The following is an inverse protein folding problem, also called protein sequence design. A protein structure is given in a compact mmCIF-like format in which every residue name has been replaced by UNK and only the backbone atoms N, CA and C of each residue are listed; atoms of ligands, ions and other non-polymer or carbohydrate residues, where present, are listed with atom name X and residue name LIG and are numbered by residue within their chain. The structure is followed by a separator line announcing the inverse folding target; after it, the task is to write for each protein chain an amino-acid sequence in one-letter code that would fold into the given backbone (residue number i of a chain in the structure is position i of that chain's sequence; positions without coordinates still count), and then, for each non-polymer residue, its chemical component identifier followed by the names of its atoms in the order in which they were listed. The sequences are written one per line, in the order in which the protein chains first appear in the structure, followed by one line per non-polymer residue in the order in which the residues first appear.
data_IF_481125178210
#
_entry.id   IF_481125178210
#
_cell.length_a   1.000
_cell.length_b   1.000
_cell.length_c   1.000
_cell.angle_alpha   90.00
_cell.angle_beta   90.00
_cell.angle_gamma   90.00
#
_symmetry.space_group_name_H-M   'P 1'
#
loop_
_entity.id
_entity.type
_entity.pdbx_description
1 polymer ?
#
# COMPACT_ATOMS: atom_id res chain seq x y z
N UNK A 1 30.07 62.43 -19.75
CA UNK A 1 29.63 61.42 -18.56
C UNK A 1 28.03 60.79 -18.80
N UNK A 2 28.23 59.55 -18.83
CA UNK A 2 27.39 58.65 -19.17
C UNK A 2 28.08 57.40 -19.24
N UNK A 3 27.55 56.24 -18.64
CA UNK A 3 28.47 54.65 -18.22
C UNK A 3 27.90 53.87 -19.35
N UNK A 4 29.04 53.09 -19.91
CA UNK A 4 28.29 52.01 -20.75
C UNK A 4 27.96 50.90 -19.44
N UNK A 5 26.95 50.19 -19.57
CA UNK A 5 26.93 49.12 -18.58
C UNK A 5 26.55 47.56 -19.49
N UNK A 6 28.00 47.20 -18.66
CA UNK A 6 28.15 45.77 -19.59
C UNK A 6 27.89 44.25 -18.48
N UNK A 7 26.23 44.12 -18.95
CA UNK A 7 26.31 42.67 -18.53
C UNK A 7 26.36 41.33 -18.48
N UNK A 8 27.26 41.10 -17.51
CA UNK A 8 28.39 39.61 -17.51
C UNK A 8 27.28 39.17 -17.01
N UNK A 9 26.86 37.80 -17.92
CA UNK A 9 25.82 36.47 -18.04
C UNK A 9 26.61 35.57 -17.41
N UNK A 10 27.23 35.30 -15.93
CA UNK A 10 27.42 34.18 -15.61
C UNK A 10 26.48 32.86 -15.39
N UNK A 11 27.03 32.14 -16.39
CA UNK A 11 26.79 30.86 -17.28
C UNK A 11 26.19 29.70 -15.34
N UNK A 12 25.93 29.78 -14.93
CA UNK A 12 25.25 28.68 -14.09
C UNK A 12 25.55 27.42 -15.12
N UNK A 13 26.47 26.16 -13.82
CA UNK A 13 27.01 24.91 -14.92
C UNK A 13 25.53 24.33 -14.74
N UNK A 14 24.84 23.57 -15.70
CA UNK A 14 23.82 22.57 -15.73
C UNK A 14 24.36 21.15 -14.80
N UNK A 15 23.92 21.04 -13.65
CA UNK A 15 24.01 19.88 -13.20
C UNK A 15 23.67 18.64 -13.75
N UNK A 16 24.57 18.15 -14.59
CA UNK A 16 24.21 16.99 -15.35
C UNK A 16 24.17 15.85 -14.68
N UNK A 17 21.96 15.67 -14.29
CA UNK A 17 21.70 14.57 -14.40
C UNK A 17 22.61 13.02 -14.52
N UNK A 18 23.06 12.94 -14.02
CA UNK A 18 24.27 11.18 -14.52
C UNK A 18 22.74 10.42 -13.81
N UNK A 19 22.06 10.07 -15.28
CA UNK A 19 21.22 8.52 -14.66
C UNK A 19 21.87 7.94 -14.10
N UNK A 20 21.74 7.45 -13.05
CA UNK A 20 22.15 6.68 -12.06
C UNK A 20 21.75 5.27 -12.05
N UNK A 21 22.31 4.44 -12.86
CA UNK A 21 22.12 2.78 -13.14
C UNK A 21 21.21 2.48 -12.09
N UNK A 22 19.90 1.89 -12.69
CA UNK A 22 19.24 1.08 -11.45
C UNK A 22 20.10 0.08 -11.08
N UNK A 23 20.35 0.40 -9.38
CA UNK A 23 21.18 -0.82 -9.04
C UNK A 23 20.37 -2.21 -9.42
N UNK A 24 21.89 -3.22 -9.54
CA UNK A 24 21.35 -4.73 -9.69
C UNK A 24 21.36 -5.43 -8.39
N UNK A 25 20.17 -5.84 -7.88
CA UNK A 25 19.98 -6.61 -6.32
C UNK A 25 21.32 -7.90 -6.55
N UNK A 26 21.63 -7.42 -5.54
CA UNK A 26 23.40 -8.33 -4.50
C UNK A 26 22.65 -9.87 -5.08
N UNK A 27 23.33 -10.67 -5.29
CA UNK A 27 23.37 -12.55 -5.21
C UNK A 27 22.43 -12.98 -4.36
N UNK A 28 22.89 -12.28 -2.87
CA UNK A 28 22.38 -13.08 -1.49
C UNK A 28 20.44 -12.05 -1.43
N UNK A 29 20.64 -10.81 -2.20
CA UNK A 29 19.01 -10.30 -2.04
C UNK A 29 18.29 -11.21 -2.94
N UNK A 30 18.91 -11.15 -4.31
CA UNK A 30 17.92 -12.54 -5.18
C UNK A 30 17.92 -13.58 -4.59
N UNK A 31 18.26 -14.61 -3.94
CA UNK A 31 18.05 -15.63 -3.16
C UNK A 31 17.18 -15.32 -2.33
N UNK A 32 16.86 -14.67 -1.42
CA UNK A 32 16.17 -13.89 0.01
C UNK A 32 14.96 -14.02 -0.90
N UNK A 33 14.51 -13.17 -1.82
CA UNK A 33 13.30 -12.64 -2.45
C UNK A 33 12.59 -14.18 -3.63
N UNK A 34 13.27 -14.43 -4.19
CA UNK A 34 13.47 -15.98 -5.05
C UNK A 34 12.56 -17.23 -3.52
N UNK A 35 13.19 -17.01 -2.61
CA UNK A 35 12.79 -18.20 -1.17
C UNK A 35 11.93 -17.36 -0.73
N UNK A 36 11.52 -16.45 -0.46
CA UNK A 36 10.34 -15.51 0.17
C UNK A 36 9.38 -15.91 -0.91
N UNK A 37 9.18 -15.95 -2.22
CA UNK A 37 7.72 -15.55 -3.36
C UNK A 37 7.79 -17.41 -3.59
N UNK A 38 8.64 -18.81 -3.18
CA UNK A 38 8.46 -19.52 -2.97
C UNK A 38 7.83 -20.20 -1.82
N UNK A 39 7.80 -19.77 -0.58
CA UNK A 39 6.93 -20.16 0.35
C UNK A 39 5.71 -19.12 0.35
N UNK A 40 5.61 -17.92 -0.17
CA UNK A 40 3.93 -17.25 -0.31
C UNK A 40 3.32 -18.52 -1.50
N UNK A 41 3.78 -18.78 -2.28
CA UNK A 41 3.46 -20.20 -3.47
C UNK A 41 2.46 -20.90 -2.71
N UNK A 42 2.48 -21.13 -1.24
CA UNK A 42 1.41 -22.13 -0.36
C UNK A 42 0.66 -21.26 0.01
N UNK A 43 0.41 -20.08 0.16
CA UNK A 43 -0.49 -18.88 0.92
C UNK A 43 -1.29 -18.79 0.06
N UNK A 44 -2.79 -18.42 0.84
CA UNK A 44 -3.61 -17.60 0.25
C UNK A 44 -3.90 -16.42 0.41
N UNK A 45 -4.35 -15.37 -0.39
CA UNK A 45 -4.37 -13.87 0.20
C UNK A 45 -5.79 -13.86 1.21
N UNK A 46 -4.64 -12.82 2.09
CA UNK A 46 -5.55 -12.40 2.92
C UNK A 46 -6.19 -11.11 3.01
N UNK A 47 -7.18 -10.51 3.11
CA UNK A 47 -7.80 -9.20 2.54
C UNK A 47 -8.82 -8.75 3.81
N UNK A 48 -9.12 -7.43 3.50
CA UNK A 48 -10.00 -6.99 4.95
C UNK A 48 -10.85 -7.84 5.23
N UNK A 49 -11.38 -8.84 4.75
CA UNK A 49 -12.42 -9.42 4.41
C UNK A 49 -12.69 -10.54 5.44
N UNK A 50 -11.19 -11.00 6.38
CA UNK A 50 -10.86 -11.62 7.05
C UNK A 50 -10.71 -11.41 8.53
N UNK A 51 -11.06 -10.29 8.82
CA UNK A 51 -10.95 -9.95 9.93
C UNK A 51 -11.77 -8.90 10.32
N UNK A 52 -12.63 -8.33 11.09
CA UNK A 52 -13.80 -7.60 11.68
C UNK A 52 -13.20 -6.98 13.05
N UNK A 53 -13.79 -5.58 12.96
CA UNK A 53 -13.13 -4.82 14.35
C UNK A 53 -15.10 -4.15 14.64
N UNK A 54 -15.27 -4.85 16.00
CA UNK A 54 -16.65 -4.35 16.14
C UNK A 54 -17.24 -3.12 16.50
N UNK A 55 -16.03 -2.02 16.31
CA UNK A 55 -16.39 -0.78 16.62
C UNK A 55 -15.81 -0.02 15.02
N UNK A 56 -15.99 -1.12 14.08
CA UNK A 56 -16.21 -0.25 12.42
C UNK A 56 -17.43 -0.17 12.58
N UNK A 57 -17.75 1.38 11.66
CA UNK A 57 -19.29 1.49 11.20
C UNK A 57 -19.22 1.00 9.59
N UNK A 58 -17.96 0.34 9.38
CA UNK A 58 -18.40 0.17 7.70
C UNK A 58 -18.61 -1.46 7.69
N UNK A 59 -18.74 -2.00 6.90
CA UNK A 59 -19.01 -3.40 6.48
C UNK A 59 -17.65 -4.45 6.48
N UNK A 60 -17.86 -5.47 6.22
CA UNK A 60 -16.68 -6.25 5.87
C UNK A 60 -15.73 -5.76 4.99
N UNK A 61 -16.40 -5.60 3.63
CA UNK A 61 -15.44 -5.47 2.25
C UNK A 61 -14.60 -3.53 3.23
N UNK A 62 -14.89 -3.28 3.97
CA UNK A 62 -13.82 -1.70 4.22
C UNK A 62 -12.60 -1.75 5.51
N UNK A 63 -11.98 -1.22 5.05
CA UNK A 63 -10.90 -0.84 5.54
C UNK A 63 -11.22 -0.14 6.91
N UNK A 64 -10.37 -0.43 7.85
CA UNK A 64 -10.76 -0.15 9.28
C UNK A 64 -9.41 -0.03 10.27
N UNK A 65 -9.34 1.09 10.51
CA UNK A 65 -7.85 1.55 11.25
C UNK A 65 -8.39 1.99 12.61
N UNK A 66 -7.34 2.38 14.08
CA UNK A 66 -7.63 3.36 14.52
C UNK A 66 -6.46 4.01 14.80
N UNK A 67 -6.64 5.47 14.97
CA UNK A 67 -5.49 6.00 15.62
C UNK A 67 -4.52 6.08 16.64
N UNK A 68 -3.09 5.77 16.09
CA UNK A 68 -2.25 5.08 16.95
C UNK A 68 -2.23 5.61 18.69
N UNK A 69 -2.54 6.99 18.68
CA UNK A 69 -1.97 7.87 20.01
C UNK A 69 -3.40 7.83 20.44
N UNK A 70 -4.47 7.11 20.53
CA UNK A 70 -5.69 7.32 21.14
C UNK A 70 -5.76 6.00 21.92
N UNK A 71 -6.52 6.75 23.28
CA UNK A 71 -6.27 6.04 24.54
C UNK A 71 -7.64 5.54 25.05
N UNK A 72 -7.81 4.65 25.64
CA UNK A 72 -8.67 4.79 27.00
C UNK A 72 -8.74 5.72 28.10
N UNK A 73 -9.66 6.89 28.59
CA UNK A 73 -9.85 7.61 29.58
C UNK A 73 -10.21 7.23 30.64
N UNK A 74 -8.84 7.34 31.90
CA UNK A 74 -8.69 6.41 33.12
C UNK A 74 -9.91 7.06 33.68
N UNK A 75 -10.53 8.32 33.74
CA UNK A 75 -11.23 8.98 34.43
C UNK A 75 -12.78 8.69 34.14
N UNK A 76 -12.89 8.60 32.54
CA UNK A 76 -14.27 8.33 31.84
C UNK A 76 -13.80 6.83 30.94
N UNK A 77 -13.83 5.71 31.45
CA UNK A 77 -13.72 4.39 31.02
C UNK A 77 -14.25 4.20 29.56
N UNK A 78 -15.84 5.12 29.42
CA UNK A 78 -17.12 4.64 28.79
C UNK A 78 -16.98 5.80 27.50
N UNK A 79 -16.16 6.97 28.32
CA UNK A 79 -15.69 8.24 27.38
C UNK A 79 -14.81 8.08 26.15
N UNK A 80 -14.88 9.22 25.39
CA UNK A 80 -14.00 9.49 24.25
C UNK A 80 -12.90 8.85 24.54
N UNK A 81 -12.25 8.37 23.60
CA UNK A 81 -10.51 8.39 23.70
C UNK A 81 -9.84 9.68 23.50
N UNK A 82 -8.85 9.63 24.20
CA UNK A 82 -8.12 10.68 24.72
C UNK A 82 -6.28 10.48 23.90
N UNK A 83 -5.66 11.79 23.56
CA UNK A 83 -4.35 11.46 22.77
C UNK A 83 -3.22 11.84 23.61
N UNK A 84 -2.59 10.39 23.84
CA UNK A 84 -1.25 10.20 23.90
C UNK A 84 -0.17 10.36 23.04
N UNK A 85 0.04 11.22 22.59
CA UNK A 85 1.44 11.31 21.27
C UNK A 85 2.00 10.90 21.87
N UNK A 86 2.89 9.96 20.35
CA UNK A 86 4.13 9.04 20.35
C UNK A 86 3.98 8.15 21.36
N UNK A 87 2.55 7.63 21.87
CA UNK A 87 2.48 6.18 22.40
C UNK A 87 1.28 5.47 21.63
N UNK A 88 1.74 4.44 20.67
CA UNK A 88 0.89 3.67 20.27
C UNK A 88 -0.15 2.85 21.22
N UNK A 89 -1.40 2.55 20.98
CA UNK A 89 -2.19 2.26 22.31
C UNK A 89 -1.88 0.09 21.21
N UNK A 90 -1.66 -0.62 21.99
CA UNK A 90 -1.69 -1.76 21.53
C UNK A 90 -2.81 -2.35 22.09
N UNK A 91 -4.22 -2.36 22.55
CA UNK A 91 -5.50 -2.35 22.33
C UNK A 91 -5.93 -2.01 20.82
N UNK A 92 -5.59 -1.31 20.13
CA UNK A 92 -5.96 -0.67 18.77
C UNK A 92 -5.85 -2.22 17.89
N UNK A 93 -7.22 -1.94 16.92
CA UNK A 93 -7.68 -3.57 15.95
C UNK A 93 -6.14 -2.92 14.96
N UNK A 94 -5.40 -3.87 14.91
CA UNK A 94 -4.39 -3.73 13.94
C UNK A 94 -4.56 -4.47 12.21
N UNK A 95 -5.34 -5.48 12.76
CA UNK A 95 -5.30 -6.51 11.75
C UNK A 95 -5.59 -6.07 9.98
N UNK A 96 -6.38 -5.37 9.45
CA UNK A 96 -6.29 -4.61 8.11
C UNK A 96 -5.26 -3.82 7.76
N UNK A 97 -4.61 -3.24 8.71
CA UNK A 97 -3.04 -2.52 8.32
C UNK A 97 -2.22 -3.59 8.23
N UNK A 98 -1.94 -4.74 8.85
CA UNK A 98 -1.06 -5.80 8.80
C UNK A 98 -1.17 -6.35 7.95
N UNK A 99 -2.83 -6.74 7.08
CA UNK A 99 -3.21 -7.69 5.83
C UNK A 99 -2.91 -6.38 4.43
N UNK A 100 -3.44 -5.30 4.68
CA UNK A 100 -2.47 -4.04 3.62
C UNK A 100 -0.71 -4.09 3.57
N UNK A 101 -0.30 -4.63 4.35
CA UNK A 101 1.10 -4.12 4.57
C UNK A 101 1.58 -6.02 4.03
N UNK A 102 1.37 -7.12 4.54
CA UNK A 102 1.40 -8.45 4.20
C UNK A 102 1.14 -8.13 2.40
N UNK A 103 0.12 -8.25 2.23
CA UNK A 103 -0.72 -7.55 0.41
C UNK A 103 0.49 -6.69 -0.48
N UNK A 104 0.83 -5.47 -0.10
CA UNK A 104 1.90 -4.98 -0.44
C UNK A 104 3.48 -5.54 -0.47
N UNK A 105 4.40 -6.24 0.78
CA UNK A 105 5.54 -7.01 0.68
C UNK A 105 5.57 -8.35 -0.14
N UNK A 106 3.65 -9.00 -0.13
CA UNK A 106 3.39 -10.25 -0.70
C UNK A 106 3.64 -10.09 -2.86
N UNK A 107 2.89 -9.32 -2.86
CA UNK A 107 2.78 -8.79 -4.57
C UNK A 107 4.32 -8.58 -4.89
N UNK A 108 5.09 -7.36 -4.32
CA UNK A 108 6.48 -7.07 -4.43
C UNK A 108 7.14 -8.19 -4.68
N UNK A 109 7.21 -9.05 -3.61
CA UNK A 109 7.98 -10.32 -3.48
C UNK A 109 7.99 -11.22 -4.38
N UNK A 110 6.47 -11.45 -4.95
CA UNK A 110 6.26 -13.06 -6.27
C UNK A 110 6.49 -11.65 -7.43
N UNK A 111 6.42 -10.70 -7.31
CA UNK A 111 6.52 -10.05 -8.89
C UNK A 111 8.23 -9.65 -8.74
N UNK A 112 9.27 -9.10 -7.95
CA UNK A 112 10.47 -9.33 -7.68
C UNK A 112 11.14 -11.19 -8.38
N UNK A 113 10.58 -12.01 -7.75
CA UNK A 113 10.78 -13.35 -8.15
C UNK A 113 10.25 -13.66 -9.72
N UNK A 114 9.05 -13.26 -10.03
CA UNK A 114 9.20 -13.14 -11.33
C UNK A 114 10.26 -12.60 -12.45
N UNK A 115 10.56 -11.23 -12.08
CA UNK A 115 11.24 -10.47 -12.89
C UNK A 115 12.63 -11.20 -12.91
N UNK A 116 13.19 -12.04 -11.72
CA UNK A 116 14.38 -12.70 -11.77
C UNK A 116 14.82 -13.97 -12.35
N UNK A 117 13.47 -14.75 -12.15
CA UNK A 117 13.56 -16.69 -12.65
C UNK A 117 12.54 -16.37 -13.75
N UNK A 118 11.87 -15.34 -14.33
CA UNK A 118 10.81 -15.63 -15.41
C UNK A 118 9.47 -16.64 -15.12
N UNK A 119 9.64 -17.64 -13.92
CA UNK A 119 8.85 -17.95 -13.54
C UNK A 119 7.01 -17.78 -13.16
N UNK A 120 6.32 -18.48 -14.42
CA UNK A 120 5.16 -17.75 -14.69
C UNK A 120 4.43 -18.20 -12.98
N UNK A 121 4.34 -19.20 -12.23
CA UNK A 121 3.48 -19.74 -10.79
C UNK A 121 3.85 -18.31 -10.36
N UNK A 122 5.31 -17.51 -10.50
CA UNK A 122 4.83 -15.96 -9.45
C UNK A 122 3.85 -15.37 -9.74
N UNK A 123 4.02 -15.08 -10.78
CA UNK A 123 3.28 -13.54 -11.49
C UNK A 123 1.47 -14.24 -11.36
N UNK A 124 1.41 -15.43 -11.86
CA UNK A 124 -0.33 -16.00 -11.67
C UNK A 124 -0.32 -15.95 -10.18
N UNK A 125 0.17 -15.98 -9.17
CA UNK A 125 0.11 -16.17 -7.97
C UNK A 125 0.39 -14.50 -7.36
N UNK A 126 1.11 -13.08 -7.62
CA UNK A 126 0.65 -12.18 -8.06
C UNK A 126 -0.64 -11.53 -8.08
N UNK A 127 -1.20 -11.80 -9.57
CA UNK A 127 -2.35 -11.97 -10.06
C UNK A 127 -3.55 -12.07 -8.94
N UNK A 128 -3.76 -13.26 -8.32
CA UNK A 128 -4.07 -13.84 -7.29
C UNK A 128 -4.67 -13.28 -6.26
N UNK A 129 -3.81 -12.23 -5.38
CA UNK A 129 -3.28 -11.87 -4.81
C UNK A 129 -4.26 -10.42 -4.98
N UNK A 130 -3.46 -9.53 -6.08
CA UNK A 130 -4.45 -8.66 -6.84
C UNK A 130 -6.06 -8.86 -7.05
N UNK A 131 -6.16 -9.93 -7.31
CA UNK A 131 -8.08 -9.94 -8.00
C UNK A 131 -8.91 -10.00 -6.29
N UNK A 132 -7.96 -10.46 -5.64
CA UNK A 132 -8.33 -10.97 -4.18
C UNK A 132 -8.60 -9.98 -3.81
N UNK A 133 -7.88 -8.35 -3.52
CA UNK A 133 -7.96 -7.60 -2.85
C UNK A 133 -9.00 -6.54 -3.81
N UNK A 134 -9.04 -6.25 -4.86
CA UNK A 134 -9.74 -5.66 -5.79
C UNK A 134 -10.74 -6.46 -6.15
N UNK A 135 -11.20 -7.12 -6.81
CA UNK A 135 -12.29 -7.53 -8.01
C UNK A 135 -13.06 -8.59 -7.48
N UNK A 136 -12.68 -9.85 -6.85
CA UNK A 136 -13.05 -10.85 -6.24
C UNK A 136 -14.58 -10.74 -5.19
N UNK A 137 -15.58 -10.96 -5.54
CA UNK A 137 -16.73 -9.92 -4.64
C UNK A 137 -16.85 -10.73 -3.60
N UNK A 138 -16.31 -11.69 -2.99
CA UNK A 138 -15.69 -12.54 -1.61
C UNK A 138 -15.00 -11.47 -0.48
N UNK A 139 -14.07 -11.09 -1.53
CA UNK A 139 -12.66 -10.65 -0.46
C UNK A 139 -12.47 -9.21 -1.10
N UNK A 140 -12.77 -8.76 -2.24
CA UNK A 140 -12.53 -7.34 -2.33
C UNK A 140 -12.26 -6.55 -1.26
N UNK A 141 -11.42 -5.69 -1.33
CA UNK A 141 -12.14 -4.02 -0.28
C UNK A 141 -12.52 -2.87 -0.87
N UNK A 142 -13.64 -2.08 -0.50
CA UNK A 142 -14.12 -1.21 -1.04
C UNK A 142 -12.83 0.20 -1.24
N UNK A 143 -12.93 0.58 -2.46
CA UNK A 143 -11.76 1.58 -3.09
C UNK A 143 -12.20 2.87 -2.47
N UNK A 144 -12.11 3.00 -1.19
CA UNK A 144 -12.15 4.34 -0.22
C UNK A 144 -11.35 3.77 1.65
N UNK A 145 -11.29 4.88 2.20
CA UNK A 145 -10.34 4.78 3.62
C UNK A 145 -11.48 5.41 4.51
N UNK A 146 -13.06 5.37 4.37
CA UNK A 146 -13.84 6.30 4.98
C UNK A 146 -13.95 5.90 6.01
N UNK A 147 -13.08 4.72 6.82
CA UNK A 147 -13.39 4.26 8.23
C UNK A 147 -11.68 4.12 8.94
N UNK A 148 -11.11 4.77 8.14
CA UNK A 148 -9.27 4.48 8.71
C UNK A 148 -9.34 5.66 9.36
N UNK A 149 -8.00 5.40 10.90
CA UNK A 149 -7.71 6.32 11.38
C UNK A 149 -8.99 6.39 12.75
N UNK A 150 -9.75 5.70 13.04
CA UNK A 150 -11.34 6.49 13.38
C UNK A 150 -10.84 6.54 15.29
N UNK A 151 -11.28 7.01 15.86
CA UNK A 151 -11.44 7.45 17.34
C UNK A 151 -12.57 6.73 17.91
N UNK A 152 -12.47 6.18 18.61
CA UNK A 152 -13.37 5.57 19.65
C UNK A 152 -14.32 6.82 20.50
N UNK A 153 -15.88 6.70 20.27
CA UNK A 153 -16.47 7.67 21.06
C UNK A 153 -16.37 9.25 19.88
N UNK A 154 -15.35 9.38 18.95
CA UNK A 154 -15.02 10.82 18.63
C UNK A 154 -15.48 10.70 16.75
N UNK A 155 -15.07 9.68 16.43
CA UNK A 155 -14.75 10.26 14.64
C UNK A 155 -14.80 8.01 14.41
N UNK A 156 -15.60 8.22 13.57
CA UNK A 156 -15.90 6.40 12.51
C UNK A 156 -14.44 6.51 11.77
N UNK A 157 -14.29 7.67 11.12
CA UNK A 157 -12.72 7.62 10.11
C UNK A 157 -12.57 8.89 9.96
N UNK A 158 -11.32 9.28 9.99
CA UNK A 158 -10.21 10.50 9.37
C UNK A 158 -9.46 10.79 7.94
N UNK A 159 -9.88 11.84 7.34
CA UNK A 159 -8.82 11.75 6.97
C UNK A 159 -7.29 12.09 6.87
N UNK A 160 -6.86 11.60 7.50
CA UNK A 160 -5.34 11.04 8.06
C UNK A 160 -4.60 9.84 7.43
N UNK A 161 -5.97 9.22 7.84
CA UNK A 161 -6.08 7.62 7.14
C UNK A 161 -5.44 7.25 5.93
N UNK A 162 -5.40 8.35 5.32
CA UNK A 162 -4.67 8.30 4.31
C UNK A 162 -3.38 7.27 4.20
N UNK A 163 -2.63 7.69 4.95
CA UNK A 163 -1.67 7.65 5.31
C UNK A 163 -0.99 5.63 5.24
N UNK A 164 -2.67 4.91 5.48
CA UNK A 164 -2.68 3.90 5.75
C UNK A 164 -2.63 3.37 4.22
N UNK A 165 -2.64 4.02 2.88
CA UNK A 165 -2.68 3.30 1.98
C UNK A 165 -1.93 3.72 1.04
N UNK A 166 -0.54 4.46 1.82
CA UNK A 166 0.85 4.04 1.35
C UNK A 166 1.33 2.83 0.35
N UNK A 167 1.05 1.50 1.02
CA UNK A 167 1.30 0.21 0.78
C UNK A 167 0.82 -0.32 -0.89
N UNK A 168 -0.15 0.94 -1.25
CA UNK A 168 -1.04 0.76 -2.39
C UNK A 168 0.55 1.32 -3.53
N UNK A 169 1.01 1.55 -2.81
CA UNK A 169 2.29 2.51 -3.92
C UNK A 169 2.98 1.37 -4.67
N UNK A 170 3.18 -0.07 -3.97
CA UNK A 170 4.27 -1.05 -4.32
C UNK A 170 3.79 -1.93 -5.34
N UNK A 171 2.17 -1.94 -4.71
CA UNK A 171 1.26 -2.98 -5.72
C UNK A 171 0.71 -2.12 -7.05
N UNK A 172 0.66 -1.35 -7.30
CA UNK A 172 0.46 -0.15 -8.45
C UNK A 172 1.81 -0.80 -9.45
N UNK A 173 3.07 -0.14 -8.53
CA UNK A 173 4.39 -0.67 -9.66
C UNK A 173 4.32 -2.09 -9.82
N UNK A 174 3.72 -3.36 -9.41
CA UNK A 174 3.92 -4.47 -9.24
C UNK A 174 3.24 -4.69 -10.84
N UNK A 175 1.24 -3.93 -10.78
CA UNK A 175 0.87 -4.34 -11.69
C UNK A 175 1.18 -3.59 -12.83
N UNK A 176 2.32 -2.75 -13.32
CA UNK A 176 3.02 -2.46 -14.15
C UNK A 176 3.80 -3.03 -14.41
N UNK A 177 4.50 -3.80 -14.04
CA UNK A 177 5.46 -4.94 -14.59
C UNK A 177 4.76 -5.83 -15.07
N UNK A 178 3.81 -6.72 -14.14
CA UNK A 178 2.84 -7.36 -14.66
C UNK A 178 2.07 -7.24 -15.98
N UNK A 179 2.00 -6.22 -16.06
CA UNK A 179 0.96 -5.33 -18.06
C UNK A 179 2.25 -5.09 -18.53
N UNK A 180 3.34 -4.75 -18.56
CA UNK A 180 4.50 -4.62 -19.51
C UNK A 180 5.08 -6.53 -20.03
N UNK A 181 5.20 -7.01 -18.58
CA UNK A 181 5.08 -8.52 -18.91
C UNK A 181 4.36 -9.23 -19.78
N UNK A 182 3.11 -8.94 -19.83
CA UNK A 182 2.23 -9.47 -20.70
C UNK A 182 1.20 -10.30 -19.74
N UNK A 183 1.61 -10.67 -18.38
CA UNK A 183 0.37 -11.43 -17.62
C UNK A 183 -0.89 -10.71 -16.91
N UNK A 184 -0.91 -9.61 -16.72
CA UNK A 184 -1.97 -8.71 -16.26
C UNK A 184 -2.11 -7.47 -17.50
N UNK A 185 -3.57 -7.81 -18.38
CA UNK A 185 -3.74 -7.46 -19.55
C UNK A 185 -5.76 -7.60 -19.38
N UNK A 186 -6.32 -6.89 -20.41
CA UNK A 186 -7.33 -6.51 -20.91
C UNK A 186 -8.67 -6.48 -19.86
N UNK A 187 -10.00 -7.14 -19.76
CA UNK A 187 -10.67 -7.61 -18.05
C UNK A 187 -9.82 -7.46 -16.95
N UNK A 188 -9.09 -7.96 -16.77
CA UNK A 188 -8.39 -8.28 -15.22
C UNK A 188 -7.53 -6.95 -15.32
N UNK A 189 -7.05 -6.01 -15.97
CA UNK A 189 -6.58 -5.12 -15.95
C UNK A 189 -7.63 -3.50 -15.57
N UNK A 190 -8.31 -3.99 -16.24
CA UNK A 190 -9.75 -3.12 -16.25
C UNK A 190 -10.45 -3.15 -15.02
N UNK A 191 -10.68 -4.07 -14.27
CA UNK A 191 -11.11 -4.18 -13.36
C UNK A 191 -10.21 -3.75 -11.77
N UNK A 192 -9.29 -3.84 -12.34
CA UNK A 192 -8.25 -3.23 -10.97
C UNK A 192 -8.31 -1.71 -11.21
N UNK A 193 -7.72 -1.29 -12.49
CA UNK A 193 -7.84 0.14 -12.59
C UNK A 193 -9.01 0.48 -12.21
N UNK A 194 -10.61 0.38 -12.50
CA UNK A 194 -11.39 0.97 -12.12
C UNK A 194 -11.38 0.81 -10.40
N UNK A 195 -11.30 -0.03 -9.71
CA UNK A 195 -11.01 0.03 -8.38
C UNK A 195 -9.95 1.47 -7.99
N UNK A 196 -8.93 1.57 -8.51
CA UNK A 196 -8.39 2.32 -8.03
C UNK A 196 -8.54 4.03 -9.28
N UNK A 197 -9.65 4.36 -10.55
CA UNK A 197 -10.18 5.35 -10.63
C UNK A 197 -11.21 5.43 -9.27
N UNK A 198 -12.46 4.84 -8.96
CA UNK A 198 -13.06 4.75 -7.73
C UNK A 198 -12.13 4.98 -6.44
N UNK A 199 -10.98 4.80 -6.44
CA UNK A 199 -10.38 5.14 -4.88
C UNK A 199 -10.28 6.71 -5.01
N UNK A 200 -10.19 7.61 -6.48
CA UNK A 200 -9.25 8.69 -6.27
C UNK A 200 -10.20 9.69 -6.50
N UNK A 201 -11.77 9.20 -6.65
CA UNK A 201 -12.75 9.85 -6.88
C UNK A 201 -13.90 9.55 -5.94
#
# INVERSE_FOLDING_TARGET
MSSILLALVLGLPACSETARKPATESPLEQVRLILEAEELLGMEPVTVTASRCERSAGDIHCFYSEGDYWWPDTISPDGPYIRRDGMTNPGNFVDHRQAMRSFSSDVAALTAAFKLTDDERYAAHAVKHLRAWFVDAATFMRPHLLYSQAIKGRDTGRYIGVIDGIHLIEVSRSIQVLTEKGYLKGQKLDDIKTWFDQYLN
#
